data_IF_433509368031
#
_entry.id   IF_433509368031
#
_cell.length_a   1.000
_cell.length_b   1.000
_cell.length_c   1.000
_cell.angle_alpha   90.00
_cell.angle_beta   90.00
_cell.angle_gamma   90.00
#
_symmetry.space_group_name_H-M   'P 1'
#
loop_
_entity.id
_entity.type
_entity.pdbx_description
1 polymer ?
#
# COMPACT_ATOMS: atom_id res chain seq x y z
N UNK A 1 18.89 -15.79 -20.24
CA UNK A 1 17.80 -16.95 -19.95
C UNK A 1 17.51 -16.91 -21.48
N UNK A 2 18.11 -18.18 -22.27
CA UNK A 2 17.41 -18.50 -23.84
C UNK A 2 16.27 -19.02 -23.71
N UNK A 3 15.19 -18.26 -24.58
CA UNK A 3 13.57 -18.92 -24.54
C UNK A 3 13.72 -20.59 -25.28
N UNK A 4 13.11 -21.04 -24.83
CA UNK A 4 12.90 -22.38 -25.48
C UNK A 4 12.21 -22.78 -26.69
N UNK A 5 12.95 -23.46 -27.23
CA UNK A 5 12.36 -24.02 -28.73
C UNK A 5 10.99 -23.77 -28.95
N UNK A 6 10.49 -23.95 -28.42
CA UNK A 6 8.59 -23.99 -28.35
C UNK A 6 8.26 -22.50 -28.09
N UNK A 7 8.82 -21.73 -27.42
CA UNK A 7 8.45 -20.27 -27.56
C UNK A 7 8.95 -19.49 -28.79
N UNK A 8 10.24 -20.09 -29.32
CA UNK A 8 10.47 -19.24 -30.16
C UNK A 8 9.11 -19.41 -31.42
N UNK A 9 9.08 -20.67 -31.51
CA UNK A 9 7.91 -21.34 -32.74
C UNK A 9 7.20 -20.35 -32.47
N UNK A 10 6.21 -20.57 -31.76
CA UNK A 10 4.88 -19.97 -31.37
C UNK A 10 5.42 -18.44 -31.94
N UNK A 11 5.75 -17.69 -30.98
CA UNK A 11 6.35 -16.68 -31.43
C UNK A 11 6.39 -16.22 -33.04
N UNK A 12 6.64 -16.98 -33.92
CA UNK A 12 6.62 -16.85 -35.40
C UNK A 12 5.52 -17.28 -36.10
N UNK A 13 4.72 -18.34 -35.31
CA UNK A 13 3.40 -18.35 -35.80
C UNK A 13 2.60 -17.31 -35.69
N UNK A 14 2.56 -16.63 -34.75
CA UNK A 14 1.94 -14.99 -34.10
C UNK A 14 1.92 -14.10 -35.09
N UNK A 15 3.06 -13.94 -35.33
CA UNK A 15 4.26 -12.71 -35.79
C UNK A 15 3.13 -12.17 -37.52
N UNK A 16 2.78 -13.26 -38.31
CA UNK A 16 1.89 -12.33 -39.40
C UNK A 16 0.51 -11.69 -38.94
N UNK A 17 -0.11 -12.69 -37.77
CA UNK A 17 -1.40 -11.44 -37.20
C UNK A 17 -0.93 -10.15 -36.74
N UNK A 18 0.28 -10.29 -35.61
CA UNK A 18 0.67 -9.25 -35.52
C UNK A 18 0.85 -7.74 -35.75
N UNK A 19 1.95 -8.62 -36.85
CA UNK A 19 2.14 -7.56 -38.62
C UNK A 19 0.64 -6.80 -38.71
N UNK A 20 -0.42 -7.35 -39.41
CA UNK A 20 -1.31 -7.37 -40.03
C UNK A 20 -2.15 -6.48 -38.93
N UNK A 21 -2.31 -6.38 -37.61
CA UNK A 21 -3.02 -5.86 -36.86
C UNK A 21 -1.75 -3.93 -36.46
N UNK A 22 -0.66 -4.67 -36.19
CA UNK A 22 -0.14 -2.98 -36.15
C UNK A 22 -0.08 -2.39 -37.95
N UNK A 23 -0.71 -2.87 -39.12
CA UNK A 23 -0.60 -2.21 -40.12
C UNK A 23 -1.95 -1.73 -40.13
N UNK A 24 -3.08 -2.18 -39.73
CA UNK A 24 -4.01 -1.82 -39.27
C UNK A 24 -4.45 -0.81 -38.92
N UNK A 25 -3.92 -0.85 -37.47
CA UNK A 25 -3.84 0.61 -36.54
C UNK A 25 -3.09 1.60 -37.45
N UNK A 26 -1.74 1.70 -37.95
CA UNK A 26 -1.05 2.84 -38.79
C UNK A 26 -2.16 3.51 -39.44
N UNK A 27 -2.99 2.34 -40.38
CA UNK A 27 -3.55 2.97 -41.50
C UNK A 27 -4.59 3.94 -41.07
N UNK A 28 -5.54 3.36 -39.83
CA UNK A 28 -6.57 4.05 -39.11
C UNK A 28 -6.12 5.43 -38.60
N UNK A 29 -4.40 5.20 -38.13
CA UNK A 29 -4.17 6.84 -37.72
C UNK A 29 -3.73 7.58 -39.09
N UNK A 30 -3.19 7.28 -40.12
CA UNK A 30 -2.94 7.91 -41.42
C UNK A 30 -4.60 8.69 -41.91
N UNK A 31 -5.18 7.99 -41.98
CA UNK A 31 -6.25 8.25 -41.81
C UNK A 31 -7.32 8.98 -41.18
N UNK A 32 -6.93 9.03 -39.98
CA UNK A 32 -7.72 10.03 -39.10
C UNK A 32 -6.90 11.21 -38.07
N UNK A 33 -5.46 11.72 -38.90
CA UNK A 33 -4.64 12.44 -38.78
C UNK A 33 -4.32 13.20 -39.29
N UNK A 34 -3.78 14.30 -39.25
CA UNK A 34 -3.16 15.58 -39.71
C UNK A 34 -1.42 15.33 -39.75
N UNK A 35 -0.64 15.02 -40.97
CA UNK A 35 0.85 14.94 -40.42
C UNK A 35 1.57 15.41 -39.58
N UNK A 36 0.64 16.87 -39.19
CA UNK A 36 1.40 18.22 -38.39
C UNK A 36 0.86 17.83 -36.82
N UNK A 37 -0.37 16.50 -36.67
CA UNK A 37 -0.49 16.75 -35.09
C UNK A 37 0.22 15.13 -34.38
N UNK A 38 1.29 15.05 -35.19
CA UNK A 38 2.23 13.29 -34.81
C UNK A 38 2.96 14.19 -33.45
N UNK A 39 3.07 13.81 -32.63
CA UNK A 39 3.93 14.19 -31.13
C UNK A 39 5.20 14.51 -31.42
N UNK A 40 5.58 15.39 -30.60
CA UNK A 40 7.15 15.59 -30.45
C UNK A 40 7.34 14.75 -29.12
N UNK A 41 8.84 14.74 -28.88
CA UNK A 41 8.79 13.96 -27.68
C UNK A 41 9.19 15.20 -26.64
N UNK A 42 9.03 15.07 -25.62
CA UNK A 42 9.12 16.21 -24.62
C UNK A 42 9.89 15.44 -23.06
N UNK A 43 10.65 15.86 -22.62
CA UNK A 43 11.27 14.87 -22.02
C UNK A 43 10.80 16.19 -20.38
N UNK A 44 10.54 15.27 -19.48
CA UNK A 44 10.55 16.01 -18.06
C UNK A 44 11.70 15.76 -17.38
N UNK A 45 12.66 16.60 -16.29
CA UNK A 45 13.19 16.16 -15.69
C UNK A 45 12.88 17.21 -14.44
N UNK A 46 13.10 16.16 -13.14
CA UNK A 46 12.93 16.78 -11.65
C UNK A 46 14.32 16.84 -11.01
N UNK A 47 14.93 18.02 -10.65
CA UNK A 47 15.94 18.20 -10.04
C UNK A 47 15.31 18.88 -8.17
N UNK A 48 15.45 17.74 -6.98
CA UNK A 48 15.09 18.35 -5.83
C UNK A 48 16.72 18.73 -5.56
N UNK A 49 16.55 20.25 -4.74
CA UNK A 49 17.63 21.31 -3.95
C UNK A 49 17.25 21.37 -3.13
N UNK A 50 17.62 21.72 -1.94
CA UNK A 50 17.58 21.60 -0.18
C UNK A 50 16.24 22.13 0.37
N UNK A 51 15.38 22.97 -0.76
CA UNK A 51 13.62 23.63 -0.51
C UNK A 51 13.24 23.93 -1.31
N UNK A 52 13.79 23.77 -3.22
CA UNK A 52 12.99 23.07 -4.26
C UNK A 52 12.75 22.43 -4.98
N UNK A 53 11.70 22.21 -5.31
CA UNK A 53 11.07 21.16 -6.82
C UNK A 53 11.89 22.36 -7.88
N UNK A 54 13.26 21.85 -8.50
CA UNK A 54 13.35 22.83 -9.71
C UNK A 54 12.77 21.80 -11.09
N UNK A 55 11.92 22.58 -11.83
CA UNK A 55 11.27 21.59 -13.14
C UNK A 55 12.52 22.24 -14.13
N UNK A 56 13.21 21.00 -14.57
CA UNK A 56 13.80 21.20 -16.24
C UNK A 56 12.79 20.64 -16.99
N UNK A 57 12.49 21.17 -17.97
CA UNK A 57 11.39 19.79 -19.06
C UNK A 57 12.28 19.28 -20.00
N UNK A 58 12.58 18.82 -19.48
CA UNK A 58 12.29 17.20 -20.80
C UNK A 58 11.71 16.82 -21.21
N UNK A 59 11.25 16.62 -22.70
CA UNK A 59 10.48 15.82 -23.73
C UNK A 59 9.91 14.73 -23.10
N UNK A 60 8.37 14.58 -22.81
CA UNK A 60 7.56 13.13 -22.64
C UNK A 60 7.17 13.12 -24.02
N UNK A 61 7.03 11.57 -24.34
CA UNK A 61 6.71 11.15 -25.64
C UNK A 61 4.94 11.07 -24.98
N UNK A 62 4.57 12.02 -25.91
CA UNK A 62 2.40 11.84 -26.39
C UNK A 62 2.09 10.82 -26.96
N UNK A 63 3.14 9.52 -27.22
CA UNK A 63 2.84 9.00 -28.01
C UNK A 63 1.79 8.09 -27.61
N UNK A 64 1.62 7.68 -26.62
CA UNK A 64 0.34 7.47 -25.48
C UNK A 64 -0.90 7.95 -25.66
N UNK A 65 -1.01 9.23 -25.61
CA UNK A 65 -2.00 10.45 -25.10
C UNK A 65 -2.86 10.50 -26.84
N UNK A 66 -2.07 10.74 -27.61
CA UNK A 66 -1.95 10.77 -29.01
C UNK A 66 -2.81 9.70 -29.58
N UNK A 67 -2.15 8.05 -29.40
CA UNK A 67 -3.21 7.04 -29.75
C UNK A 67 -4.08 6.33 -28.99
N UNK A 68 -4.47 7.22 -27.67
CA UNK A 68 -5.52 7.34 -26.85
C UNK A 68 -6.33 8.15 -27.24
N UNK A 69 -6.30 9.31 -28.13
CA UNK A 69 -6.82 10.40 -28.73
C UNK A 69 -7.59 9.74 -29.86
N UNK A 70 -6.58 9.07 -30.81
CA UNK A 70 -7.19 8.97 -32.37
C UNK A 70 -7.44 7.56 -32.22
N UNK A 71 -6.60 6.76 -31.94
CA UNK A 71 -6.82 4.85 -32.07
C UNK A 71 -7.54 4.52 -30.67
N UNK A 72 -8.55 5.03 -29.85
CA UNK A 72 -8.66 4.12 -28.48
C UNK A 72 -8.91 2.53 -28.56
N UNK A 73 -8.57 1.86 -27.36
CA UNK A 73 -9.38 0.36 -27.22
C UNK A 73 -10.10 0.59 -28.13
N UNK A 74 -11.34 0.71 -27.87
CA UNK A 74 -12.70 -0.15 -28.40
C UNK A 74 -12.09 0.20 -29.82
N UNK A 75 -11.82 0.97 -30.32
CA UNK A 75 -11.50 1.40 -31.78
C UNK A 75 -10.95 0.37 -32.15
N UNK A 76 -9.75 -0.30 -31.23
CA UNK A 76 -8.64 -1.32 -31.55
C UNK A 76 -9.45 -2.82 -31.53
N UNK A 77 -10.25 -2.11 -30.54
CA UNK A 77 -11.20 -3.59 -30.81
C UNK A 77 -11.74 -4.33 -31.99
N UNK A 78 -12.27 -2.88 -32.46
CA UNK A 78 -13.36 -3.79 -34.06
C UNK A 78 -12.30 -4.21 -35.20
N UNK A 79 -10.97 -4.18 -35.00
CA UNK A 79 -10.59 -4.56 -36.13
C UNK A 79 -10.58 -6.07 -36.46
N UNK A 80 -10.49 -6.45 -37.12
CA UNK A 80 -10.87 -8.11 -37.77
C UNK A 80 -9.64 -8.99 -36.56
N UNK A 81 -8.70 -8.02 -36.70
CA UNK A 81 -7.08 -9.43 -36.19
C UNK A 81 -7.43 -8.91 -34.75
N UNK A 82 -7.97 -8.54 -34.04
CA UNK A 82 -7.56 -7.67 -32.99
C UNK A 82 -8.04 -8.85 -31.75
N UNK A 83 -9.29 -9.98 -32.13
CA UNK A 83 -9.24 -11.39 -31.47
C UNK A 83 -8.63 -12.19 -32.01
N UNK A 84 -8.26 -13.46 -33.08
CA UNK A 84 -7.64 -13.77 -33.24
C UNK A 84 -5.96 -13.56 -32.48
N UNK A 85 -5.81 -12.00 -32.76
CA UNK A 85 -4.37 -11.88 -32.44
C UNK A 85 -4.39 -12.45 -30.67
N UNK A 86 -5.23 -11.54 -30.06
CA UNK A 86 -5.07 -11.82 -28.46
C UNK A 86 -5.41 -13.83 -28.18
N UNK A 87 -6.17 -14.05 -28.94
CA UNK A 87 -6.25 -15.62 -28.63
C UNK A 87 -5.06 -15.97 -28.74
N UNK A 88 -4.15 -16.20 -29.99
CA UNK A 88 -3.19 -16.43 -30.86
C UNK A 88 -1.93 -15.97 -29.42
N UNK A 89 -2.05 -15.18 -28.96
CA UNK A 89 -1.13 -14.47 -28.18
C UNK A 89 -1.02 -15.25 -26.71
N UNK A 90 -2.21 -15.78 -26.71
CA UNK A 90 -2.94 -16.53 -25.25
C UNK A 90 -2.58 -17.86 -25.39
N UNK A 91 -2.43 -18.46 -26.57
CA UNK A 91 -2.90 -19.99 -26.79
C UNK A 91 -1.24 -20.43 -26.80
N UNK A 92 0.19 -19.39 -27.29
CA UNK A 92 1.29 -19.42 -27.32
C UNK A 92 1.90 -18.96 -25.67
N UNK A 93 1.25 -18.60 -24.40
CA UNK A 93 1.19 -18.64 -23.10
C UNK A 93 2.65 -17.15 -23.43
N UNK A 94 1.98 -16.44 -23.97
CA UNK A 94 3.11 -15.31 -24.19
C UNK A 94 1.95 -13.72 -23.50
N UNK A 95 0.54 -14.12 -23.57
CA UNK A 95 -0.38 -13.66 -22.86
C UNK A 95 -1.20 -14.25 -21.87
N UNK A 96 -1.41 -13.99 -20.71
CA UNK A 96 -2.58 -14.92 -19.70
C UNK A 96 -3.66 -14.29 -19.09
N UNK A 97 -4.52 -15.20 -18.95
CA UNK A 97 -5.71 -14.47 -18.59
C UNK A 97 -5.73 -14.51 -16.81
N UNK A 98 -5.93 -13.33 -16.60
CA UNK A 98 -6.05 -12.72 -15.08
C UNK A 98 -6.94 -12.81 -14.52
N UNK A 99 -7.35 -13.10 -13.64
CA UNK A 99 -8.84 -13.14 -12.60
C UNK A 99 -9.29 -11.84 -12.35
N UNK A 100 -10.24 -11.55 -13.09
CA UNK A 100 -11.10 -10.25 -12.50
C UNK A 100 -12.18 -10.48 -11.89
N UNK A 101 -12.15 -9.43 -10.72
CA UNK A 101 -12.90 -9.09 -9.42
C UNK A 101 -14.31 -8.09 -10.07
N UNK A 102 -14.81 -8.38 -9.50
CA UNK A 102 -16.16 -7.08 -9.36
C UNK A 102 -16.21 -6.60 -8.58
N UNK A 103 -17.13 -4.97 -9.13
CA UNK A 103 -17.13 -4.25 -7.91
C UNK A 103 -17.29 -4.40 -6.17
N UNK A 104 -17.55 -5.62 -5.94
CA UNK A 104 -17.57 -5.83 -4.51
C UNK A 104 -16.83 -6.99 -4.05
N UNK A 105 -15.44 -7.12 -4.98
CA UNK A 105 -14.36 -7.65 -4.44
C UNK A 105 -14.48 -9.32 -4.72
N UNK A 106 -15.58 -9.87 -5.09
CA UNK A 106 -15.42 -11.29 -5.09
C UNK A 106 -14.85 -11.62 -6.97
N UNK A 107 -13.94 -12.52 -6.97
CA UNK A 107 -13.59 -13.19 -8.20
C UNK A 107 -14.44 -13.90 -9.38
N UNK A 108 -14.24 -13.20 -10.29
CA UNK A 108 -15.43 -13.65 -11.51
C UNK A 108 -14.61 -14.80 -12.51
N UNK A 109 -14.87 -16.08 -12.63
CA UNK A 109 -13.93 -16.77 -13.69
C UNK A 109 -13.76 -15.90 -14.63
N UNK A 110 -12.23 -16.48 -15.20
CA UNK A 110 -11.43 -15.63 -15.98
C UNK A 110 -12.22 -15.86 -17.46
N UNK A 111 -12.67 -15.41 -17.88
CA UNK A 111 -13.01 -15.87 -19.15
C UNK A 111 -11.98 -14.80 -20.15
N UNK A 112 -12.20 -14.97 -21.88
CA UNK A 112 -11.44 -14.63 -22.62
C UNK A 112 -12.01 -13.14 -22.91
N UNK A 113 -13.36 -12.75 -22.67
CA UNK A 113 -14.27 -11.86 -22.96
C UNK A 113 -13.84 -10.77 -22.04
N UNK A 114 -14.11 -11.50 -20.90
CA UNK A 114 -14.02 -10.40 -19.68
C UNK A 114 -12.14 -9.38 -19.56
N UNK A 115 -11.57 -10.14 -20.30
CA UNK A 115 -10.06 -9.62 -19.92
C UNK A 115 -9.95 -9.36 -21.63
N UNK A 116 -10.34 -9.05 -22.71
CA UNK A 116 -10.02 -8.80 -23.91
C UNK A 116 -9.14 -7.48 -23.87
N UNK A 117 -10.07 -6.64 -23.61
CA UNK A 117 -9.64 -4.98 -23.85
C UNK A 117 -8.75 -4.90 -22.59
N UNK A 118 -8.53 -5.76 -21.61
CA UNK A 118 -7.02 -5.63 -20.95
C UNK A 118 -6.03 -6.10 -21.20
N UNK A 119 -5.91 -7.50 -22.20
CA UNK A 119 -5.14 -8.20 -22.85
C UNK A 119 -5.07 -7.31 -24.38
N UNK A 120 -5.34 -6.51 -25.24
CA UNK A 120 -5.49 -5.93 -26.13
C UNK A 120 -4.67 -4.34 -25.82
N UNK A 121 -4.71 -3.85 -24.43
CA UNK A 121 -4.29 -2.84 -23.82
C UNK A 121 -2.71 -3.31 -23.48
N UNK A 122 -2.26 -4.62 -23.12
CA UNK A 122 -1.06 -4.40 -23.43
C UNK A 122 0.09 -4.68 -24.57
N UNK A 123 -1.07 -5.22 -26.01
CA UNK A 123 -0.14 -5.11 -27.35
C UNK A 123 -0.25 -2.99 -27.44
N UNK A 124 -0.91 -2.32 -27.04
CA UNK A 124 -1.38 -1.83 -27.43
C UNK A 124 0.37 -0.50 -26.99
N UNK A 125 0.71 -0.86 -26.07
CA UNK A 125 1.54 -0.70 -25.68
C UNK A 125 3.10 -0.81 -26.49
N UNK A 126 2.92 -2.21 -27.36
CA UNK A 126 3.78 -2.22 -28.34
C UNK A 126 3.82 -1.20 -29.29
N UNK A 127 2.19 -1.09 -29.62
CA UNK A 127 2.11 -0.21 -30.48
C UNK A 127 3.40 1.51 -30.41
N UNK A 128 2.48 1.33 -29.30
CA UNK A 128 3.62 3.14 -28.86
C UNK A 128 4.82 3.03 -28.58
N UNK A 129 5.19 2.27 -28.45
CA UNK A 129 6.62 1.70 -28.52
C UNK A 129 6.98 1.85 -29.98
N UNK A 130 6.65 1.49 -30.81
CA UNK A 130 6.75 1.11 -32.29
C UNK A 130 6.89 2.70 -32.79
N UNK A 131 5.60 3.26 -32.47
CA UNK A 131 5.54 4.45 -32.96
C UNK A 131 6.58 5.55 -32.18
N UNK A 132 7.02 5.85 -30.99
CA UNK A 132 8.44 6.32 -30.50
C UNK A 132 9.52 5.75 -31.03
N UNK A 133 9.71 4.76 -31.55
CA UNK A 133 10.84 4.53 -32.05
C UNK A 133 11.25 4.75 -33.54
N UNK A 134 9.95 4.67 -34.38
CA UNK A 134 10.41 4.87 -35.58
C UNK A 134 10.02 6.52 -35.63
N UNK A 135 8.72 7.28 -34.91
CA UNK A 135 8.29 9.02 -35.53
C UNK A 135 7.63 9.12 -36.53
N UNK A 136 7.33 8.03 -37.16
CA UNK A 136 6.79 8.31 -38.23
C UNK A 136 5.15 6.86 -38.37
N UNK A 137 4.19 7.16 -39.71
CA UNK A 137 3.41 6.32 -39.33
C UNK A 137 3.51 5.12 -40.77
N UNK A 138 4.80 5.18 -40.70
CA UNK A 138 5.29 3.74 -41.80
C UNK A 138 5.16 2.86 -41.25
N UNK A 139 4.87 1.47 -41.85
CA UNK A 139 5.30 0.11 -41.39
C UNK A 139 6.57 -0.16 -41.87
N UNK A 140 7.38 -0.70 -41.01
CA UNK A 140 8.79 -1.44 -41.42
C UNK A 140 8.65 -3.17 -40.82
N UNK A 141 8.87 -3.75 -41.53
CA UNK A 141 8.86 -5.02 -41.06
C UNK A 141 9.84 -5.27 -40.31
N UNK A 142 10.65 -5.24 -40.74
CA UNK A 142 12.35 -5.54 -39.84
C UNK A 142 12.21 -5.16 -38.59
N UNK A 143 11.83 -3.78 -37.85
CA UNK A 143 11.83 -2.99 -37.05
C UNK A 143 10.54 -3.95 -36.11
N UNK A 144 9.39 -3.70 -36.89
CA UNK A 144 8.25 -4.41 -36.07
C UNK A 144 8.80 -5.85 -35.31
N UNK A 145 9.05 -6.62 -36.69
CA UNK A 145 9.70 -7.94 -35.95
C UNK A 145 10.44 -8.29 -35.02
N UNK A 146 11.82 -7.14 -34.71
CA UNK A 146 12.51 -7.20 -33.84
C UNK A 146 11.61 -6.64 -32.66
N UNK A 147 11.15 -5.40 -32.37
CA UNK A 147 10.35 -5.27 -31.53
C UNK A 147 9.10 -6.13 -30.58
N UNK A 148 8.58 -6.33 -32.01
CA UNK A 148 7.31 -8.10 -31.23
C UNK A 148 8.20 -9.12 -30.68
N UNK A 149 8.93 -9.43 -31.24
CA UNK A 149 10.00 -10.71 -30.34
C UNK A 149 10.56 -10.20 -29.24
N UNK A 150 11.16 -8.96 -29.31
CA UNK A 150 11.43 -8.04 -27.83
C UNK A 150 10.47 -8.38 -26.79
N UNK A 151 9.18 -7.75 -27.33
CA UNK A 151 8.03 -7.57 -25.91
C UNK A 151 7.46 -8.83 -25.65
N UNK A 152 7.43 -10.16 -26.83
CA UNK A 152 7.04 -11.27 -26.60
C UNK A 152 7.62 -11.98 -25.38
N UNK A 153 9.07 -11.91 -25.57
CA UNK A 153 10.06 -12.57 -24.87
C UNK A 153 9.68 -11.41 -23.36
N UNK A 154 9.58 -10.45 -23.39
CA UNK A 154 9.28 -9.78 -22.13
C UNK A 154 7.88 -10.09 -21.37
N UNK A 155 7.01 -10.81 -22.42
CA UNK A 155 5.52 -11.14 -21.63
C UNK A 155 5.94 -12.66 -20.48
N UNK A 156 6.97 -13.36 -21.27
CA UNK A 156 7.39 -14.52 -20.32
C UNK A 156 8.44 -14.76 -20.17
N UNK A 157 9.11 -13.41 -19.62
CA UNK A 157 10.21 -13.27 -18.52
C UNK A 157 9.51 -13.67 -17.41
N UNK A 158 9.95 -14.27 -16.15
CA UNK A 158 9.82 -14.29 -14.59
C UNK A 158 10.08 -13.09 -14.90
N UNK A 159 9.07 -12.06 -13.60
CA UNK A 159 9.58 -10.73 -13.32
C UNK A 159 9.44 -10.83 -11.69
N UNK A 160 9.88 -9.77 -10.93
CA UNK A 160 9.51 -9.35 -9.49
C UNK A 160 8.95 -7.92 -9.58
N UNK A 161 8.84 -7.53 -8.22
CA UNK A 161 8.25 -6.07 -8.05
C UNK A 161 9.24 -5.54 -7.17
N UNK A 162 9.88 -4.53 -7.00
CA UNK A 162 10.23 -3.46 -6.08
C UNK A 162 9.18 -2.40 -5.76
N UNK A 163 9.23 -2.39 -4.07
CA UNK A 163 8.59 -2.01 -3.80
C UNK A 163 9.07 -0.44 -3.16
N UNK A 164 8.58 0.78 -3.24
CA UNK A 164 9.51 2.02 -2.25
C UNK A 164 8.11 3.02 -1.89
N UNK A 165 8.03 2.91 -0.63
CA UNK A 165 7.48 3.62 0.37
C UNK A 165 7.52 4.70 1.43
N UNK A 166 7.48 5.98 0.80
CA UNK A 166 8.27 7.11 1.78
C UNK A 166 7.50 6.61 3.11
N UNK A 167 8.41 7.04 4.36
CA UNK A 167 7.83 7.37 5.13
C UNK A 167 7.83 9.03 6.04
N UNK A 168 6.90 9.87 6.32
CA UNK A 168 6.71 10.78 6.90
C UNK A 168 6.67 10.68 8.74
N UNK A 169 7.03 11.34 9.38
CA UNK A 169 7.26 11.60 10.69
C UNK A 169 8.11 10.76 11.63
N UNK A 170 9.06 9.72 10.37
CA UNK A 170 9.88 8.78 11.16
C UNK A 170 11.40 9.47 11.40
N UNK A 171 11.63 9.59 12.82
CA UNK A 171 12.92 9.83 12.50
C UNK A 171 13.58 9.07 13.29
N UNK A 172 15.32 9.00 12.44
CA UNK A 172 16.53 7.60 12.93
C UNK A 172 17.41 8.75 12.65
N UNK A 173 18.65 8.46 13.36
CA UNK A 173 20.16 8.45 12.94
C UNK A 173 20.68 7.19 12.11
N UNK A 174 19.81 6.08 11.85
CA UNK A 174 20.15 4.91 11.38
C UNK A 174 20.49 5.04 10.15
N UNK A 175 21.14 4.99 9.05
CA UNK A 175 21.17 5.15 7.71
C UNK A 175 20.17 4.11 6.93
N UNK A 176 20.44 2.64 7.34
CA UNK A 176 19.81 1.57 6.70
C UNK A 176 19.72 0.62 7.82
N UNK A 177 18.42 0.15 7.72
CA UNK A 177 17.58 -0.92 8.61
C UNK A 177 16.94 -1.95 8.10
N UNK A 178 17.71 -3.25 8.26
CA UNK A 178 17.15 -4.63 7.64
C UNK A 178 16.33 -4.60 8.21
N UNK A 179 15.06 -5.29 8.00
CA UNK A 179 14.19 -5.74 8.09
C UNK A 179 14.11 -7.63 7.80
N UNK A 180 12.87 -8.02 7.95
CA UNK A 180 12.36 -9.65 7.96
C UNK A 180 11.65 -9.21 6.20
N UNK A 181 12.30 -10.42 5.86
CA UNK A 181 11.61 -10.79 4.28
C UNK A 181 11.98 -10.08 2.94
N UNK A 182 13.66 -9.79 3.45
CA UNK A 182 14.13 -8.55 2.49
C UNK A 182 13.51 -7.05 2.66
N UNK A 183 12.75 -6.56 3.58
CA UNK A 183 12.21 -5.63 3.68
C UNK A 183 13.40 -4.51 4.31
N UNK A 184 13.65 -3.17 3.95
CA UNK A 184 14.54 -2.34 4.14
C UNK A 184 13.91 -1.12 4.56
N UNK A 185 14.63 0.07 5.42
CA UNK A 185 14.16 0.99 5.66
C UNK A 185 15.35 1.84 5.31
N UNK A 186 15.52 2.68 4.59
CA UNK A 186 16.80 3.86 4.62
C UNK A 186 16.46 5.21 4.37
N UNK A 187 17.47 6.14 4.84
CA UNK A 187 17.41 7.27 4.13
C UNK A 187 17.26 7.75 2.85
N UNK A 188 15.70 8.24 2.72
CA UNK A 188 15.26 9.34 1.72
C UNK A 188 16.28 10.54 1.35
N UNK A 189 17.41 10.04 0.59
CA UNK A 189 18.20 11.36 0.52
C UNK A 189 17.04 11.81 -0.81
N UNK A 190 18.01 13.43 -0.89
CA UNK A 190 16.95 14.12 -2.41
C UNK A 190 17.62 13.39 -3.37
N UNK A 191 18.79 12.70 -3.64
CA UNK A 191 19.21 12.17 -4.78
C UNK A 191 17.92 10.64 -5.38
N UNK A 192 17.76 9.96 -3.98
CA UNK A 192 16.95 8.77 -4.20
C UNK A 192 15.47 9.57 -4.33
N UNK A 193 15.20 10.41 -3.92
CA UNK A 193 13.72 11.05 -4.45
C UNK A 193 14.00 11.80 -5.76
N UNK A 194 14.56 12.24 -6.47
CA UNK A 194 15.02 12.35 -7.78
C UNK A 194 15.16 11.58 -8.76
N UNK A 195 15.83 10.32 -8.01
CA UNK A 195 15.70 9.21 -8.95
C UNK A 195 14.37 8.40 -8.59
N UNK A 196 13.26 8.78 -7.62
CA UNK A 196 12.26 7.80 -7.84
C UNK A 196 11.18 8.58 -8.90
N UNK A 197 11.06 9.69 -8.94
CA UNK A 197 10.39 10.70 -9.57
C UNK A 197 10.66 10.67 -11.42
N UNK A 198 12.29 10.43 -11.49
CA UNK A 198 12.77 10.08 -12.91
C UNK A 198 12.42 8.67 -13.22
N UNK A 199 11.63 7.52 -12.75
CA UNK A 199 11.19 6.11 -12.41
C UNK A 199 9.50 6.29 -12.99
N UNK A 200 9.26 7.46 -12.37
CA UNK A 200 8.05 7.95 -12.82
C UNK A 200 7.54 8.14 -14.28
N UNK A 201 7.16 7.78 -14.87
CA UNK A 201 6.37 8.45 -16.37
C UNK A 201 5.42 9.45 -16.14
N UNK A 202 4.00 8.93 -15.84
CA UNK A 202 3.32 9.85 -15.68
C UNK A 202 2.96 10.33 -14.24
N UNK A 203 3.91 11.64 -14.18
CA UNK A 203 3.47 12.66 -12.72
C UNK A 203 2.59 12.86 -12.56
N UNK A 204 1.68 13.78 -13.57
CA UNK A 204 0.46 13.98 -13.64
C UNK A 204 -0.37 14.01 -12.45
N UNK A 205 -0.38 12.93 -12.25
CA UNK A 205 -1.22 11.98 -11.11
C UNK A 205 -0.68 12.40 -10.04
N UNK A 206 0.27 12.91 -9.66
CA UNK A 206 0.67 12.86 -8.23
C UNK A 206 1.16 14.07 -7.85
N UNK A 207 0.68 15.18 -8.79
CA UNK A 207 0.99 16.51 -8.58
C UNK A 207 0.10 16.90 -7.10
N UNK A 208 -1.04 16.88 -7.29
CA UNK A 208 -1.79 17.44 -6.19
C UNK A 208 -1.32 16.83 -4.49
N UNK A 209 -0.64 15.91 -4.09
CA UNK A 209 -0.99 15.72 -2.87
C UNK A 209 0.49 14.56 -2.20
N UNK A 210 1.81 14.84 -2.92
CA UNK A 210 2.58 14.17 -2.41
C UNK A 210 3.33 14.88 -2.55
N UNK A 211 3.82 15.77 -1.27
CA UNK A 211 5.10 16.72 -0.63
C UNK A 211 6.38 15.37 -0.45
N UNK A 212 7.31 15.11 -1.47
CA UNK A 212 8.44 14.38 -1.09
C UNK A 212 9.47 14.86 -0.50
N UNK A 213 9.40 16.70 0.16
CA UNK A 213 10.42 16.98 0.71
C UNK A 213 10.08 16.63 2.33
N UNK A 214 8.94 15.87 2.41
CA UNK A 214 8.70 16.01 4.09
C UNK A 214 9.09 14.86 4.30
N UNK A 215 9.08 13.57 3.29
CA UNK A 215 9.84 12.51 3.67
C UNK A 215 11.34 12.25 3.90
N UNK A 216 11.88 11.61 5.19
CA UNK A 216 12.92 11.98 5.83
C UNK A 216 13.67 9.85 5.04
N UNK A 217 12.98 8.94 5.28
CA UNK A 217 13.00 7.75 4.89
C UNK A 217 12.18 6.78 4.17
N UNK A 218 12.31 6.35 3.69
CA UNK A 218 11.65 5.24 3.02
C UNK A 218 11.56 3.34 3.33
N UNK A 219 10.44 2.90 2.99
CA UNK A 219 10.18 1.34 3.13
C UNK A 219 10.53 1.07 1.55
N UNK A 220 11.05 -0.33 1.46
CA UNK A 220 11.88 -0.99 0.55
C UNK A 220 11.46 -2.67 0.63
N UNK A 221 10.99 -2.99 -0.52
CA UNK A 221 11.38 -4.75 -0.38
C UNK A 221 11.23 -5.06 -1.99
N UNK A 222 11.62 -6.40 -2.40
CA UNK A 222 11.29 -6.82 -3.63
C UNK A 222 11.11 -7.99 -3.45
N UNK A 223 10.07 -8.40 -4.13
CA UNK A 223 9.51 -9.19 -4.34
C UNK A 223 9.96 -10.66 -4.93
N UNK A 224 9.39 -11.87 -4.40
CA UNK A 224 9.73 -12.90 -5.03
C UNK A 224 9.63 -13.21 -6.51
N UNK A 225 10.75 -13.57 -7.39
CA UNK A 225 9.97 -14.06 -8.93
C UNK A 225 8.80 -14.89 -8.94
N UNK A 226 8.09 -14.00 -9.67
CA UNK A 226 6.58 -14.91 -10.28
C UNK A 226 6.02 -14.22 -11.09
N UNK A 227 4.97 -14.90 -12.17
CA UNK A 227 4.69 -14.85 -13.32
C UNK A 227 3.47 -14.34 -13.10
N UNK A 228 2.78 -14.03 -11.53
CA UNK A 228 1.62 -13.24 -11.58
C UNK A 228 2.27 -11.81 -10.52
N UNK A 229 2.03 -10.90 -10.87
CA UNK A 229 1.96 -9.71 -11.12
C UNK A 229 1.25 -9.43 -10.00
N UNK A 230 -0.03 -9.21 -9.84
CA UNK A 230 -0.96 -9.29 -8.90
C UNK A 230 -0.73 -9.63 -7.62
N UNK A 231 -0.64 -10.31 -7.53
CA UNK A 231 -0.04 -11.74 -6.28
C UNK A 231 1.00 -11.15 -5.63
N UNK A 232 2.08 -10.53 -6.33
CA UNK A 232 3.52 -9.84 -6.03
C UNK A 232 3.03 -8.61 -5.39
N UNK A 233 2.39 -7.76 -6.04
CA UNK A 233 1.99 -6.41 -5.78
C UNK A 233 1.04 -6.94 -3.98
N UNK A 234 -0.06 -7.77 -4.47
CA UNK A 234 -0.59 -7.77 -2.80
C UNK A 234 0.06 -8.71 -2.07
N UNK A 235 1.61 -8.96 -2.21
CA UNK A 235 2.01 -9.95 -0.81
C UNK A 235 3.02 -8.68 -0.23
N UNK A 236 3.80 -8.51 -1.13
CA UNK A 236 4.07 -6.47 -0.98
C UNK A 236 3.19 -5.61 0.15
N UNK A 237 2.17 -5.49 -0.47
CA UNK A 237 1.40 -4.38 0.21
C UNK A 237 0.93 -4.84 1.42
N UNK A 238 0.90 -6.32 1.76
CA UNK A 238 0.19 -6.78 3.13
C UNK A 238 1.59 -7.11 3.76
N UNK A 239 2.53 -6.91 3.84
CA UNK A 239 4.14 -6.99 4.32
C UNK A 239 4.41 -5.83 4.80
N UNK A 240 4.33 -4.99 4.06
CA UNK A 240 4.58 -2.98 4.29
C UNK A 240 3.54 -3.09 5.51
N UNK A 241 2.28 -2.60 5.14
CA UNK A 241 1.21 -3.09 6.28
C UNK A 241 1.53 -3.66 7.52
N UNK A 242 1.90 -4.74 7.72
CA UNK A 242 1.96 -5.49 8.66
C UNK A 242 3.68 -4.64 9.19
N UNK A 243 4.38 -4.00 8.69
CA UNK A 243 5.87 -3.11 9.22
C UNK A 243 5.63 -1.96 9.69
N UNK A 244 4.54 -1.23 9.06
CA UNK A 244 3.94 0.07 9.29
C UNK A 244 3.33 -0.21 10.68
N UNK A 245 2.40 -1.09 10.54
CA UNK A 245 1.73 -1.47 11.96
C UNK A 245 2.43 -1.47 12.99
N UNK A 246 3.69 -2.53 13.10
CA UNK A 246 4.87 -2.79 13.75
C UNK A 246 5.63 -1.35 14.13
N UNK A 247 5.60 -0.48 13.47
CA UNK A 247 5.91 0.95 13.74
C UNK A 247 5.33 1.26 14.88
N UNK A 248 4.22 1.55 14.06
CA UNK A 248 2.97 2.22 14.82
C UNK A 248 3.25 1.23 16.60
N UNK A 249 2.75 0.08 16.70
CA UNK A 249 3.13 -0.58 18.25
C UNK A 249 4.46 -0.47 18.81
N UNK A 250 5.35 -0.47 18.22
CA UNK A 250 6.90 -0.42 19.02
C UNK A 250 7.11 1.48 19.30
N UNK A 251 6.91 2.37 19.03
CA UNK A 251 6.93 3.88 19.39
C UNK A 251 6.11 4.40 19.72
N UNK A 252 5.82 5.63 20.93
CA UNK A 252 4.91 6.35 20.72
C UNK A 252 5.05 7.34 19.20
N UNK A 253 4.51 8.24 19.30
CA UNK A 253 3.93 9.30 17.68
C UNK A 253 3.33 8.91 16.74
N UNK A 254 3.41 9.65 15.95
CA UNK A 254 2.89 9.54 14.79
C UNK A 254 3.76 9.44 13.93
N UNK A 255 3.50 7.97 13.33
CA UNK A 255 4.04 7.64 11.85
C UNK A 255 3.09 7.52 10.76
N UNK A 256 3.92 7.77 8.96
CA UNK A 256 2.74 7.74 8.32
C UNK A 256 3.66 7.34 7.07
N UNK A 257 2.52 6.61 5.68
CA UNK A 257 3.42 6.39 4.85
C UNK A 257 2.53 7.32 3.69
N UNK A 258 3.18 7.13 2.63
CA UNK A 258 3.24 7.97 1.35
C UNK A 258 2.45 6.86 0.77
N UNK A 259 2.23 7.11 -0.82
CA UNK A 259 2.00 6.65 -1.78
C UNK A 259 3.04 4.98 -1.69
N UNK A 260 3.00 3.64 -1.85
CA UNK A 260 3.71 2.75 -2.71
C UNK A 260 3.71 2.56 -3.99
N UNK A 261 4.93 2.97 -4.43
CA UNK A 261 5.15 2.90 -5.91
C UNK A 261 5.91 1.34 -6.24
N UNK A 262 5.61 0.98 -6.91
CA UNK A 262 5.48 -0.13 -7.44
C UNK A 262 6.39 -0.81 -8.88
N UNK A 263 7.52 -0.81 -8.80
CA UNK A 263 8.81 -1.15 -10.22
C UNK A 263 8.99 -2.94 -10.56
N UNK A 264 8.08 -2.97 -11.17
CA UNK A 264 8.45 -4.19 -12.61
C UNK A 264 9.99 -4.32 -12.81
N UNK A 265 10.58 -5.90 -12.32
CA UNK A 265 12.16 -5.62 -12.55
C UNK A 265 12.04 -7.10 -13.45
N UNK A 266 12.65 -7.58 -14.78
CA UNK A 266 13.59 -6.75 -15.31
C UNK A 266 12.75 -5.52 -15.95
N UNK A 267 13.39 -4.20 -15.57
CA UNK A 267 12.80 -3.07 -16.52
C UNK A 267 12.51 -3.04 -17.46
N UNK A 268 11.08 -3.36 -18.48
CA UNK A 268 10.76 -4.14 -19.20
C UNK A 268 10.94 -2.46 -20.52
N UNK A 269 11.55 -2.78 -21.63
CA UNK A 269 11.84 -1.95 -22.67
C UNK A 269 10.25 -1.67 -22.58
N UNK A 270 9.54 -2.50 -23.03
CA UNK A 270 7.72 -2.29 -23.30
C UNK A 270 6.95 -2.75 -22.58
N UNK A 271 7.09 -2.61 -20.97
CA UNK A 271 5.84 -2.60 -20.31
C UNK A 271 5.73 -1.43 -20.00
N UNK A 272 4.31 -1.32 -19.77
CA UNK A 272 4.03 -0.48 -18.86
C UNK A 272 4.69 0.05 -17.37
N UNK A 273 5.14 0.93 -17.37
CA UNK A 273 5.80 1.32 -16.03
C UNK A 273 3.94 1.65 -15.08
N UNK A 274 3.46 0.09 -15.15
CA UNK A 274 2.81 0.45 -14.01
C UNK A 274 2.98 0.76 -12.31
N UNK A 275 2.80 1.84 -12.57
CA UNK A 275 2.08 2.40 -10.70
C UNK A 275 0.73 1.48 -10.61
N UNK A 276 1.07 0.51 -10.18
CA UNK A 276 -0.08 0.44 -9.23
C UNK A 276 -0.31 0.69 -7.90
N UNK A 277 -1.24 2.19 -8.33
CA UNK A 277 -1.38 2.79 -7.04
C UNK A 277 -2.36 2.38 -6.60
N UNK A 278 -2.18 1.29 -5.45
CA UNK A 278 -3.22 1.01 -4.95
C UNK A 278 -3.34 2.10 -3.81
N UNK A 279 -3.54 3.12 -4.25
CA UNK A 279 -3.29 4.69 -3.27
C UNK A 279 -4.17 4.30 -1.96
N UNK A 280 -5.83 3.17 -2.15
CA UNK A 280 -6.59 2.82 -0.90
C UNK A 280 -5.85 2.09 0.29
N UNK A 281 -5.34 1.90 0.12
CA UNK A 281 -4.07 1.41 1.57
C UNK A 281 -3.44 1.79 2.59
N UNK A 282 -2.47 2.89 1.59
CA UNK A 282 -1.70 3.72 2.44
C UNK A 282 -2.32 5.46 2.31
N UNK A 283 -3.45 5.39 3.06
CA UNK A 283 -3.86 6.94 3.19
C UNK A 283 -3.05 7.95 3.28
N UNK A 284 -2.58 8.70 2.47
CA UNK A 284 -1.71 9.80 2.48
C UNK A 284 -1.99 10.19 3.80
N UNK A 285 -1.41 10.46 4.80
CA UNK A 285 -1.65 11.76 5.94
C UNK A 285 -1.19 12.78 5.54
N UNK A 286 -2.11 13.50 4.50
CA UNK A 286 -1.62 14.70 3.93
C UNK A 286 -2.08 16.33 4.61
N UNK A 287 -1.65 16.52 6.19
CA UNK A 287 -2.40 17.39 6.96
C UNK A 287 -1.73 17.36 8.54
N UNK A 288 -1.74 16.47 8.96
CA UNK A 288 -1.01 16.33 10.34
C UNK A 288 -0.03 17.02 10.27
N UNK A 289 0.95 18.07 11.06
CA UNK A 289 2.03 18.48 11.60
C UNK A 289 2.86 17.55 12.19
N UNK A 290 3.31 16.39 11.45
CA UNK A 290 4.26 15.28 12.15
C UNK A 290 5.51 15.50 12.61
N UNK A 291 5.86 17.23 12.92
CA UNK A 291 6.93 17.14 12.90
C UNK A 291 7.60 16.56 14.42
N UNK A 292 8.46 15.81 14.22
CA UNK A 292 9.44 15.96 15.09
C UNK A 292 9.10 14.48 16.41
N UNK A 293 7.82 14.02 16.25
CA UNK A 293 7.64 13.19 17.41
C UNK A 293 8.13 11.46 17.55
N UNK A 294 8.24 11.31 16.21
CA UNK A 294 8.63 9.47 16.79
C UNK A 294 9.87 9.22 15.76
N UNK A 295 10.55 8.86 16.95
CA UNK A 295 11.84 8.91 17.30
C UNK A 295 12.69 7.41 17.53
N UNK A 296 13.05 6.73 16.25
CA UNK A 296 13.17 5.20 15.97
C UNK A 296 15.05 4.88 16.26
N UNK A 297 15.42 4.11 17.32
CA UNK A 297 16.69 4.18 17.87
C UNK A 297 16.81 2.79 17.50
N UNK A 298 17.96 1.92 17.51
CA UNK A 298 18.97 1.05 17.08
C UNK A 298 18.08 -0.29 18.08
N UNK A 299 17.91 0.00 19.24
CA UNK A 299 17.58 -0.99 20.09
C UNK A 299 15.48 -1.15 20.24
N UNK A 300 15.19 -0.50 18.77
CA UNK A 300 13.83 -0.68 18.79
C UNK A 300 13.71 -1.73 17.65
N UNK A 301 15.14 -1.97 16.93
CA UNK A 301 15.18 -2.72 15.54
C UNK A 301 14.61 -4.34 16.14
N UNK A 302 15.29 -4.86 17.01
CA UNK A 302 14.26 -6.01 17.23
C UNK A 302 13.30 -6.57 18.02
N UNK A 303 12.46 -5.48 18.73
CA UNK A 303 11.33 -5.48 19.07
C UNK A 303 10.28 -4.98 17.75
N UNK A 304 11.12 -4.37 16.66
CA UNK A 304 10.39 -4.15 15.57
C UNK A 304 10.02 -5.43 14.87
N UNK A 305 11.21 -6.27 14.28
CA UNK A 305 11.35 -7.60 13.92
C UNK A 305 10.65 -8.65 14.36
N UNK A 306 10.10 -8.67 15.97
CA UNK A 306 9.74 -9.73 16.45
C UNK A 306 7.75 -8.79 16.24
N UNK A 307 7.69 -8.14 16.71
CA UNK A 307 6.41 -7.67 16.68
C UNK A 307 5.73 -7.60 14.91
N UNK A 308 6.73 -7.33 14.00
CA UNK A 308 5.92 -7.90 12.60
C UNK A 308 5.92 -9.70 11.92
N UNK A 309 6.91 -10.14 12.77
CA UNK A 309 6.87 -11.37 12.69
C UNK A 309 5.41 -12.48 13.29
N UNK A 310 4.93 -11.41 14.82
CA UNK A 310 3.72 -11.87 15.41
C UNK A 310 2.43 -11.29 14.59
N UNK A 311 2.93 -10.34 13.81
CA UNK A 311 1.59 -9.90 12.77
C UNK A 311 1.65 -10.80 11.70
N UNK A 312 2.10 -10.54 11.02
CA UNK A 312 2.04 -11.87 10.18
C UNK A 312 1.62 -13.09 10.50
N UNK A 313 1.74 -13.89 11.59
CA UNK A 313 1.49 -15.07 11.94
C UNK A 313 -0.27 -14.73 12.65
N UNK A 314 -0.64 -13.53 13.25
CA UNK A 314 -2.09 -13.40 13.74
C UNK A 314 -2.53 -13.40 12.68
N UNK A 315 -2.35 -12.21 11.17
CA UNK A 315 -2.70 -12.45 9.94
C UNK A 315 -2.76 -13.55 9.33
N UNK A 316 -2.49 -14.41 9.35
CA UNK A 316 -2.93 -16.07 8.82
C UNK A 316 -3.63 -16.53 9.62
N UNK A 317 -3.51 -16.55 10.79
CA UNK A 317 -4.67 -17.11 11.99
C UNK A 317 -6.14 -16.33 11.96
N UNK A 318 -6.13 -15.76 11.07
CA UNK A 318 -7.74 -14.84 10.51
C UNK A 318 -8.17 -14.38 11.83
N UNK A 319 -7.63 -13.73 12.95
CA UNK A 319 -7.99 -13.52 14.38
C UNK A 319 -9.06 -12.05 14.06
N UNK A 320 -9.88 -12.72 14.02
CA UNK A 320 -11.17 -11.59 13.40
C UNK A 320 -11.28 -10.12 14.11
N UNK A 321 -11.41 -10.42 15.88
CA UNK A 321 -11.25 -9.24 16.67
C UNK A 321 -10.37 -8.52 16.67
N UNK A 322 -8.76 -9.42 16.54
CA UNK A 322 -7.69 -8.55 16.35
C UNK A 322 -7.50 -7.44 15.27
N UNK A 323 -8.01 -7.99 14.25
CA UNK A 323 -7.68 -7.95 12.58
C UNK A 323 -8.60 -6.84 12.57
N UNK A 324 -9.90 -6.40 13.37
CA UNK A 324 -10.52 -5.10 13.54
C UNK A 324 -9.98 -4.34 14.11
N UNK A 325 -9.40 -4.47 15.79
CA UNK A 325 -8.56 -4.20 16.44
C UNK A 325 -7.49 -3.10 16.02
N UNK A 326 -6.59 -3.66 14.86
CA UNK A 326 -5.63 -3.36 14.24
C UNK A 326 -5.91 -2.43 13.10
N UNK A 327 -7.10 -2.67 12.07
CA UNK A 327 -7.32 -1.78 11.41
C UNK A 327 -7.95 -0.73 12.03
N UNK A 328 -9.00 0.05 13.05
CA UNK A 328 -8.84 0.89 13.75
C UNK A 328 -7.86 1.53 14.23
N UNK A 329 -6.46 1.00 14.73
CA UNK A 329 -5.65 1.18 15.13
C UNK A 329 -5.22 2.05 13.96
N UNK A 330 -5.15 1.54 13.10
CA UNK A 330 -4.13 2.24 12.22
C UNK A 330 -5.02 3.17 11.43
N UNK A 331 -6.16 3.26 11.26
CA UNK A 331 -7.08 4.19 10.72
C UNK A 331 -7.04 5.74 11.77
N UNK A 332 -6.87 5.58 13.07
CA UNK A 332 -6.98 6.59 14.01
C UNK A 332 -5.24 7.39 13.34
N UNK A 333 -4.22 6.81 12.96
CA UNK A 333 -3.24 7.82 12.57
C UNK A 333 -3.68 8.65 10.85
N UNK A 334 -4.90 8.57 9.91
CA UNK A 334 -4.98 8.78 9.56
C UNK A 334 -6.27 9.83 9.13
N UNK A 335 -6.89 9.87 10.34
CA UNK A 335 -7.65 11.04 10.56
C UNK A 335 -7.58 12.44 10.94
N UNK A 336 -8.31 13.51 9.77
CA UNK A 336 -8.19 14.63 10.01
C UNK A 336 -8.64 15.57 11.46
N UNK A 337 -9.78 14.64 12.18
CA UNK A 337 -10.73 15.28 13.06
C UNK A 337 -10.46 14.16 14.54
N UNK A 338 -10.16 15.16 15.48
CA UNK A 338 -9.31 14.67 16.50
C UNK A 338 -10.56 13.47 16.76
N UNK A 339 -11.94 13.98 17.00
CA UNK A 339 -12.89 13.11 17.62
C UNK A 339 -12.98 11.36 16.54
N UNK A 340 -12.77 11.78 15.21
CA UNK A 340 -12.77 10.74 14.60
C UNK A 340 -11.54 9.36 14.79
N UNK A 341 -10.46 10.49 15.34
CA UNK A 341 -9.27 9.75 16.24
C UNK A 341 -9.61 8.86 16.85
N UNK A 342 -10.39 9.44 18.17
CA UNK A 342 -10.65 8.71 19.64
C UNK A 342 -11.59 7.79 19.45
N UNK A 343 -12.92 8.20 18.39
CA UNK A 343 -13.49 6.82 18.29
C UNK A 343 -13.04 5.75 17.33
N UNK A 344 -12.20 5.86 16.50
CA UNK A 344 -11.44 5.14 16.24
C UNK A 344 -10.32 4.08 17.27
N UNK A 345 -9.62 4.71 17.81
CA UNK A 345 -8.83 4.14 19.07
C UNK A 345 -9.87 3.36 20.38
N UNK A 346 -11.04 4.13 20.56
CA UNK A 346 -12.31 3.61 21.31
C UNK A 346 -12.86 1.94 20.63
N UNK A 347 -12.87 1.65 19.19
CA UNK A 347 -13.17 0.82 18.88
C UNK A 347 -11.82 -0.16 18.75
N UNK A 348 -11.02 0.56 18.61
CA UNK A 348 -9.79 -0.80 18.71
C UNK A 348 -9.85 -1.44 20.16
N UNK A 349 -10.08 -0.53 21.22
CA UNK A 349 -9.88 -1.59 22.53
C UNK A 349 -11.38 -1.82 22.68
N UNK A 350 -12.52 -1.79 22.08
CA UNK A 350 -13.30 -2.24 22.52
C UNK A 350 -13.52 -3.78 21.77
N UNK A 351 -13.15 -3.58 20.39
CA UNK A 351 -13.26 -4.92 20.19
C UNK A 351 -11.41 -5.88 20.19
N UNK A 352 -10.96 -5.70 21.08
CA UNK A 352 -10.27 -6.70 21.89
C UNK A 352 -10.86 -6.67 22.83
N UNK A 353 -10.52 -5.91 23.90
CA UNK A 353 -10.96 -5.89 25.32
C UNK A 353 -12.58 -6.18 25.73
N UNK A 354 -13.21 -5.82 24.85
CA UNK A 354 -14.79 -5.92 25.38
C UNK A 354 -15.24 -7.58 24.07
N UNK A 355 -14.28 -8.33 23.62
CA UNK A 355 -15.04 -8.92 22.55
C UNK A 355 -16.42 -9.85 23.27
N UNK A 356 -16.97 -9.97 22.67
CA UNK A 356 -18.34 -10.86 22.81
C UNK A 356 -19.03 -10.23 23.99
N UNK A 357 -19.02 -8.85 24.85
CA UNK A 357 -19.36 -8.65 25.95
C UNK A 357 -20.57 -7.29 25.55
N UNK A 358 -21.32 -7.48 26.52
CA UNK A 358 -22.80 -6.80 26.22
C UNK A 358 -22.71 -5.48 27.42
N UNK A 359 -22.64 -5.87 28.82
CA UNK A 359 -22.50 -4.99 29.97
C UNK A 359 -21.49 -4.35 30.77
N UNK A 360 -21.70 -3.46 31.29
CA UNK A 360 -20.39 -2.78 32.19
C UNK A 360 -19.44 -2.34 31.63
N UNK A 361 -19.48 -2.22 30.05
CA UNK A 361 -17.99 -1.67 29.38
C UNK A 361 -17.22 -0.90 29.48
N UNK A 362 -17.67 0.19 30.01
CA UNK A 362 -16.51 0.97 30.81
C UNK A 362 -15.75 0.13 31.83
N UNK A 363 -16.14 -0.06 32.34
CA UNK A 363 -15.55 -0.34 34.23
C UNK A 363 -14.66 -1.80 33.70
N UNK A 364 -15.45 -2.78 32.46
CA UNK A 364 -14.92 -3.81 32.17
C UNK A 364 -13.47 -3.31 30.93
N UNK A 365 -13.82 -2.81 30.60
CA UNK A 365 -12.56 -2.03 29.46
C UNK A 365 -11.57 -1.43 31.01
N UNK A 366 -11.84 -0.52 31.74
CA UNK A 366 -10.72 -0.16 32.20
C UNK A 366 -10.07 -1.21 33.40
N UNK A 367 -10.57 -1.79 33.93
CA UNK A 367 -10.12 -2.77 34.66
C UNK A 367 -9.25 -4.18 33.68
N UNK A 368 -9.76 -4.48 32.85
CA UNK A 368 -8.67 -5.43 32.24
C UNK A 368 -7.64 -4.50 31.35
N UNK A 369 -7.63 -3.84 30.84
CA UNK A 369 -6.55 -2.86 30.72
C UNK A 369 -5.58 -2.47 31.60
N UNK A 370 -6.00 -2.18 32.69
CA UNK A 370 -4.99 -1.79 33.81
C UNK A 370 -4.14 -3.16 34.27
N UNK A 371 -5.22 -3.81 34.27
CA UNK A 371 -4.83 -5.32 34.85
C UNK A 371 -3.54 -5.90 33.89
N UNK A 372 -3.51 -5.78 32.55
CA UNK A 372 -3.18 -6.17 31.31
C UNK A 372 -1.88 -5.28 31.43
N UNK A 373 -1.79 -4.66 31.75
CA UNK A 373 -0.78 -3.64 31.53
C UNK A 373 0.02 -3.26 33.00
N UNK A 374 -0.37 -3.81 33.89
CA UNK A 374 0.25 -3.73 35.43
C UNK A 374 1.14 -3.53 35.89
N UNK A 375 2.24 -4.36 34.75
CA UNK A 375 3.66 -4.53 34.57
C UNK A 375 4.65 -3.98 33.92
N UNK A 376 3.59 -2.79 32.75
CA UNK A 376 4.36 -1.65 32.34
C UNK A 376 4.01 -0.46 32.30
N UNK A 377 2.82 -0.03 33.02
CA UNK A 377 1.97 0.93 33.36
C UNK A 377 1.25 1.38 34.86
N UNK A 378 1.40 2.41 35.56
CA UNK A 378 0.93 2.29 36.87
C UNK A 378 -0.65 1.93 36.79
N UNK A 379 -1.32 1.07 37.47
CA UNK A 379 -3.03 0.56 36.85
C UNK A 379 -3.58 1.68 37.31
N UNK A 380 -3.41 2.95 37.67
CA UNK A 380 -4.14 3.35 38.32
C UNK A 380 -4.63 4.30 37.14
N UNK A 381 -3.35 4.91 36.85
CA UNK A 381 -3.15 6.02 35.69
C UNK A 381 -3.74 5.04 34.22
N UNK A 382 -3.56 3.54 33.88
CA UNK A 382 -4.51 3.16 32.90
C UNK A 382 -5.76 3.74 33.11
N UNK A 383 -6.14 3.23 34.27
CA UNK A 383 -8.03 3.07 34.63
C UNK A 383 -8.39 4.14 34.31
N UNK A 384 -7.96 5.69 35.17
CA UNK A 384 -8.03 6.64 34.51
C UNK A 384 -7.85 7.17 33.36
N UNK A 385 -7.41 7.05 32.39
CA UNK A 385 -7.35 7.24 31.41
C UNK A 385 -8.32 6.79 30.18
N UNK A 386 -8.79 5.07 30.38
CA UNK A 386 -9.35 4.27 29.88
C UNK A 386 -10.84 4.95 30.33
N UNK A 387 -11.19 5.28 31.02
CA UNK A 387 -12.50 5.72 31.72
C UNK A 387 -12.57 6.93 31.14
N UNK A 388 -11.67 7.68 31.17
CA UNK A 388 -11.87 9.45 31.11
C UNK A 388 -11.95 9.11 29.19
N UNK A 389 -11.05 8.42 28.31
CA UNK A 389 -11.71 8.10 27.08
C UNK A 389 -12.92 7.92 26.50
N UNK A 390 -13.44 6.90 27.78
CA UNK A 390 -15.10 5.99 27.21
C UNK A 390 -16.09 7.78 27.40
N UNK A 391 -16.05 7.93 28.77
CA UNK A 391 -16.79 9.42 28.80
C UNK A 391 -16.83 10.19 27.56
N UNK A 392 -15.45 10.48 27.43
CA UNK A 392 -15.25 11.67 26.19
C UNK A 392 -15.88 10.94 24.87
N UNK A 393 -15.58 10.09 24.40
CA UNK A 393 -16.29 9.14 23.64
C UNK A 393 -17.36 9.53 23.20
N UNK A 394 -18.25 9.11 24.64
CA UNK A 394 -19.56 8.78 24.55
C UNK A 394 -20.69 9.80 24.40
N UNK A 395 -19.64 11.40 25.08
CA UNK A 395 -20.49 12.67 24.95
C UNK A 395 -20.24 13.19 23.46
N UNK A 396 -19.23 12.80 22.81
CA UNK A 396 -18.84 12.95 21.33
C UNK A 396 -19.79 12.32 20.12
N UNK A 397 -19.98 10.76 20.77
CA UNK A 397 -20.64 10.53 19.80
C UNK A 397 -22.20 10.31 19.92
N UNK A 398 -22.82 11.14 21.31
CA UNK A 398 -24.19 10.71 21.90
C UNK A 398 -24.85 12.72 21.50
N UNK A 399 -23.58 13.33 21.86
CA UNK A 399 -23.85 14.66 22.32
C UNK A 399 -23.68 15.58 21.45
N UNK A 400 -22.87 14.97 20.41
CA UNK A 400 -22.33 15.74 19.54
C UNK A 400 -21.44 16.90 19.83
N UNK A 401 -20.23 16.56 21.41
CA UNK A 401 -19.53 17.60 21.86
C UNK A 401 -18.14 17.85 21.18
N UNK A 402 -17.91 18.19 20.78
CA UNK A 402 -16.30 18.47 20.99
C UNK A 402 -15.16 17.40 22.27
N UNK A 403 -14.43 17.21 21.74
CA UNK A 403 -13.58 16.37 22.36
C UNK A 403 -12.87 18.20 23.69
N UNK A 404 -12.51 18.93 23.05
CA UNK A 404 -12.31 20.42 23.92
C UNK A 404 -13.89 20.60 24.97
N UNK A 405 -14.82 20.82 24.51
CA UNK A 405 -15.74 20.91 25.20
C UNK A 405 -16.19 20.01 26.47
N UNK A 406 -15.85 18.73 25.93
CA UNK A 406 -15.98 17.69 27.06
C UNK A 406 -14.69 17.78 27.88
N UNK A 407 -13.26 18.09 27.94
CA UNK A 407 -12.57 18.57 28.80
C UNK A 407 -12.00 19.96 29.54
N UNK A 408 -13.04 20.74 28.76
CA UNK A 408 -13.35 21.63 29.61
C UNK A 408 -13.19 22.40 31.35
N UNK A 409 -13.47 21.17 31.58
CA UNK A 409 -13.72 20.85 33.59
C UNK A 409 -12.20 20.66 33.54
N UNK A 410 -11.23 19.56 32.91
CA UNK A 410 -10.07 19.58 33.04
C UNK A 410 -9.00 20.40 32.82
N UNK A 411 -8.74 21.36 33.42
CA UNK A 411 -7.68 22.49 32.60
C UNK A 411 -6.29 22.31 32.30
N UNK A 412 -5.92 20.58 32.76
CA UNK A 412 -4.80 20.22 32.90
C UNK A 412 -4.32 20.08 31.46
N UNK A 413 -5.16 19.66 30.42
CA UNK A 413 -4.80 18.73 29.25
C UNK A 413 -5.36 19.66 27.74
N UNK A 414 -4.36 19.43 27.05
CA UNK A 414 -4.72 19.82 25.37
C UNK A 414 -5.54 18.86 25.11
N UNK A 415 -6.55 18.84 24.62
CA UNK A 415 -7.16 17.36 23.49
C UNK A 415 -5.49 16.73 23.04
N UNK A 416 -4.44 17.14 22.16
CA UNK A 416 -3.29 16.44 21.71
C UNK A 416 -3.32 15.86 22.69
N UNK A 417 -2.58 15.97 24.21
CA UNK A 417 -1.96 15.53 24.86
C UNK A 417 -2.87 14.46 25.60
N UNK A 418 -4.43 14.44 25.42
CA UNK A 418 -5.05 13.44 25.39
C UNK A 418 -5.25 12.44 24.71
N UNK A 419 -5.39 12.79 23.09
CA UNK A 419 -5.25 11.66 22.70
C UNK A 419 -4.22 11.26 22.24
N UNK A 420 -2.91 11.92 22.57
CA UNK A 420 -1.37 10.46 22.76
C UNK A 420 -1.55 10.05 23.88
N UNK A 421 -2.05 10.50 25.14
CA UNK A 421 -2.59 9.51 26.37
C UNK A 421 -2.88 8.28 25.81
N UNK A 422 -4.09 8.30 25.32
CA UNK A 422 -4.83 7.69 25.10
C UNK A 422 -4.29 6.48 23.91
N UNK A 423 -3.71 6.94 22.63
CA UNK A 423 -2.66 6.41 21.69
C UNK A 423 -1.78 5.31 22.07
N UNK A 424 -0.88 6.16 22.91
CA UNK A 424 -0.13 5.26 23.81
C UNK A 424 -0.45 4.25 24.72
N UNK A 425 -1.71 4.23 25.29
CA UNK A 425 -2.29 3.18 26.40
C UNK A 425 -2.97 1.98 25.06
N UNK A 426 -3.75 2.54 24.33
CA UNK A 426 -4.22 1.91 22.99
C UNK A 426 -2.46 0.87 22.23
N UNK A 427 -2.18 1.40 21.95
CA UNK A 427 -0.52 0.59 21.68
C UNK A 427 -0.14 -0.26 22.50
N UNK A 428 -0.21 -0.21 23.92
CA UNK A 428 0.83 -1.26 24.42
C UNK A 428 -0.57 -1.90 25.00
N UNK A 429 -1.78 -2.33 24.92
CA UNK A 429 -2.67 -3.27 25.05
C UNK A 429 -2.41 -3.71 23.47
N UNK A 430 -2.55 -3.01 22.41
CA UNK A 430 -2.53 -4.19 21.16
C UNK A 430 -1.49 -5.14 21.00
N UNK A 431 -0.11 -4.10 21.56
CA UNK A 431 0.86 -4.74 21.56
C UNK A 431 0.73 -6.33 22.39
N UNK A 432 0.41 -6.28 23.61
CA UNK A 432 0.22 -7.14 24.53
C UNK A 432 -0.59 -8.29 23.67
N UNK A 433 -1.77 -8.04 23.39
CA UNK A 433 -2.77 -9.08 22.46
C UNK A 433 -2.09 -9.81 20.86
N UNK A 434 -1.38 -8.80 20.67
CA UNK A 434 -0.37 -9.32 19.59
C UNK A 434 0.57 -10.29 19.84
N UNK A 435 0.89 -9.19 21.34
CA UNK A 435 1.71 -10.83 21.38
C UNK A 435 1.48 -12.04 22.26
N UNK A 436 0.18 -12.25 22.46
CA UNK A 436 -0.40 -13.29 23.12
C UNK A 436 -1.16 -13.91 22.13
N UNK A 437 -2.14 -13.30 21.28
CA UNK A 437 -2.24 -14.34 19.96
C UNK A 437 -0.91 -14.76 19.52
N UNK A 438 0.02 -14.44 18.98
CA UNK A 438 1.17 -15.02 18.01
C UNK A 438 1.40 -15.96 19.10
N UNK A 439 1.51 -16.33 20.40
CA UNK A 439 1.15 -17.51 21.35
C UNK A 439 0.33 -18.45 21.45
N UNK A 440 -0.39 -18.29 20.29
CA UNK A 440 -1.71 -19.33 20.29
C UNK A 440 -3.27 -19.10 21.09
N UNK A 441 -3.20 -17.59 21.91
CA UNK A 441 -4.45 -17.33 22.63
C UNK A 441 -4.94 -16.48 21.84
N UNK A 442 -6.13 -17.32 21.41
CA UNK A 442 -7.78 -16.16 20.97
C UNK A 442 -7.62 -14.65 21.88
N UNK A 443 -8.22 -13.37 21.57
CA UNK A 443 -8.97 -13.12 22.23
C UNK A 443 -9.58 -12.89 23.30
N UNK A 444 -11.13 -14.03 23.06
CA UNK A 444 -11.67 -13.91 24.12
C UNK A 444 -10.99 -15.01 25.49
N UNK A 445 -9.65 -15.87 25.03
CA UNK A 445 -9.38 -16.26 25.86
C UNK A 445 -8.23 -15.57 26.91
N UNK A 446 -7.66 -14.98 26.02
CA UNK A 446 -6.99 -13.50 26.73
C UNK A 446 -7.71 -12.99 27.96
N UNK A 447 -9.17 -12.31 27.71
CA UNK A 447 -9.94 -11.82 27.84
C UNK A 447 -10.59 -13.02 29.75
N UNK A 448 -10.69 -13.93 29.37
CA UNK A 448 -11.18 -15.01 30.60
C UNK A 448 -10.06 -15.35 31.60
N UNK A 449 -8.72 -15.06 30.71
CA UNK A 449 -7.21 -15.35 31.66
C UNK A 449 -7.39 -14.08 32.40
N UNK A 450 -7.45 -12.94 32.10
CA UNK A 450 -7.41 -11.62 32.56
C UNK A 450 -8.29 -11.68 33.96
N UNK A 451 -9.50 -12.26 34.07
CA UNK A 451 -10.76 -12.07 34.75
C UNK A 451 -10.37 -13.12 35.84
N UNK A 452 -10.30 -14.31 35.14
CA UNK A 452 -9.52 -15.27 36.00
C UNK A 452 -8.61 -14.90 37.27
N UNK A 453 -7.29 -14.42 36.79
CA UNK A 453 -6.15 -13.49 37.63
C UNK A 453 -6.41 -12.47 38.37
N UNK A 454 -7.63 -11.45 38.33
CA UNK A 454 -8.24 -10.41 39.08
C UNK A 454 -9.12 -11.06 40.03
N UNK A 455 -10.11 -12.29 40.07
CA UNK A 455 -10.53 -13.14 40.77
C UNK A 455 -9.35 -13.50 41.88
N UNK A 456 -8.65 -14.34 41.26
CA UNK A 456 -7.69 -14.88 42.09
C UNK A 456 -6.52 -13.83 43.39
N UNK A 457 -6.57 -12.59 42.81
CA UNK A 457 -5.71 -11.73 42.97
C UNK A 457 -6.77 -10.89 44.26
N UNK A 458 -8.00 -10.75 44.18
CA UNK A 458 -9.23 -10.48 45.03
C UNK A 458 -9.21 -11.35 46.40
N UNK A 459 -9.37 -12.43 45.76
CA UNK A 459 -9.32 -13.56 47.06
C UNK A 459 -8.41 -13.74 48.04
N UNK A 460 -6.73 -13.40 47.28
CA UNK A 460 -5.70 -13.24 48.09
C UNK A 460 -5.66 -12.14 49.08
N UNK A 461 -6.32 -10.93 48.59
CA UNK A 461 -5.95 -9.71 49.06
C UNK A 461 -7.08 -9.40 50.29
N UNK A 462 -8.07 -10.01 50.28
CA UNK A 462 -9.09 -10.42 50.78
C UNK A 462 -8.84 -11.13 52.45
N UNK A 463 -8.25 -12.09 52.62
CA UNK A 463 -7.21 -12.80 53.39
C UNK A 463 -5.89 -12.23 54.24
N UNK A 464 -5.65 -11.35 53.96
CA UNK A 464 -4.33 -10.66 54.57
C UNK A 464 -5.29 -9.77 55.30
N UNK A 465 -6.37 -9.26 55.45
CA UNK A 465 -6.91 -8.44 56.40
C UNK A 465 -7.99 -9.35 57.46
N UNK A 466 -7.73 -10.43 57.88
CA UNK A 466 -7.89 -11.28 58.78
C UNK A 466 -6.87 -11.80 59.72
#
# INVERSE_FOLDING_TARGET
>A
MTLDTKSIESIREILPLAESFCKSVLHHLKTTTNLQEVPITVKKQFDFDENRISKSYIFVSLYSDFLQQKCPLPVMAEFEESRPLIRGLIDAGILRIQSVYDNEGNSVNPTFDNNFLWLLNKFHHLIIEYLKTEKVLDYHSDKFTALFKSWAKDQITPTWHEVIIPLTGFNSSINQIELIDGFKIYKFSNHSKSELFNRLENISFFYGNTDLSKFTHCLTANSKENSDDQKNIEQLTEDAEDIITGLRLVQEGLIGAGAAFFFKHPRRKYGLKMLSSRMDTFNIVTQINIEGKYKFLDTDIGSLIEIVGYLKKVRREHNKYLSIALRRFNLSYTRNLLEDRLIDLTISLESTMLAEERDELKYRLALRGSFLLRNICPPEETNRILKKMYDVRSKVVHSGETINDSLKKDKSHSCENFLSQVGNVTRKILKEYVTLSASGCSVTSVNKDIEKQLLEFMSVAGKSDE
#
